data_IF_486187046912
#
_entry.id   IF_486187046912
#
_cell.length_a   1.000
_cell.length_b   1.000
_cell.length_c   1.000
_cell.angle_alpha   90.00
_cell.angle_beta   90.00
_cell.angle_gamma   90.00
#
_symmetry.space_group_name_H-M   'P 1'
#
loop_
_entity.id
_entity.type
_entity.pdbx_description
1 polymer ?
#
# COMPACT_ATOMS: atom_id res chain seq x y z
N UNK A 1 37.53 41.30 5.54
CA UNK A 1 37.71 39.57 5.29
C UNK A 1 36.58 39.39 5.22
N UNK A 2 35.84 39.00 4.50
CA UNK A 2 34.45 38.57 4.65
C UNK A 2 34.76 36.95 4.60
N UNK A 3 34.59 36.48 5.47
CA UNK A 3 34.25 34.85 5.97
C UNK A 3 32.74 34.65 5.48
N UNK A 4 32.75 33.37 4.55
CA UNK A 4 31.50 33.12 4.31
C UNK A 4 30.79 32.39 5.82
N UNK A 5 29.40 32.55 5.79
CA UNK A 5 28.74 31.85 6.71
C UNK A 5 28.93 30.61 6.70
N UNK A 6 29.10 29.86 7.89
CA UNK A 6 29.65 28.11 7.78
C UNK A 6 27.87 28.00 7.45
N UNK A 7 27.87 27.42 6.33
CA UNK A 7 26.54 26.61 5.86
C UNK A 7 26.39 25.27 6.99
N UNK A 8 25.24 25.42 7.54
CA UNK A 8 24.84 24.53 8.37
C UNK A 8 24.18 23.50 7.52
N UNK A 9 24.32 22.17 7.59
CA UNK A 9 24.01 21.11 7.07
C UNK A 9 22.18 20.95 7.03
N UNK A 10 21.61 21.65 7.83
CA UNK A 10 20.38 21.71 8.17
C UNK A 10 19.92 23.45 8.28
N UNK A 11 19.02 23.79 6.56
CA UNK A 11 18.28 25.00 6.71
C UNK A 11 16.90 25.30 7.46
N UNK A 12 16.69 26.35 7.57
CA UNK A 12 15.39 26.15 8.90
C UNK A 12 14.16 25.88 8.39
N UNK A 13 13.81 24.99 8.78
CA UNK A 13 12.49 24.22 8.60
C UNK A 13 12.66 22.63 7.71
N UNK A 14 11.92 22.18 7.29
CA UNK A 14 12.04 20.46 6.65
C UNK A 14 12.40 20.56 5.41
N UNK A 15 13.46 21.79 5.18
CA UNK A 15 13.97 21.44 3.94
C UNK A 15 15.46 20.76 4.01
N UNK A 16 15.33 20.12 2.85
CA UNK A 16 16.80 19.59 2.40
C UNK A 16 17.83 20.52 2.42
N UNK A 17 19.10 21.03 3.02
CA UNK A 17 20.33 21.61 2.27
C UNK A 17 20.49 21.13 0.87
N UNK A 18 21.44 22.02 0.06
CA UNK A 18 21.84 21.98 -1.56
C UNK A 18 22.48 20.73 -1.09
N UNK A 19 23.88 20.93 -0.13
CA UNK A 19 24.69 20.31 -0.03
C UNK A 19 24.39 18.52 0.28
N UNK A 20 22.94 18.29 0.98
CA UNK A 20 22.95 17.01 1.28
C UNK A 20 21.99 16.28 0.38
N UNK A 21 21.19 17.36 -0.61
CA UNK A 21 20.36 16.75 -1.84
C UNK A 21 21.58 16.21 -2.87
N UNK A 22 22.56 16.39 -3.46
CA UNK A 22 23.80 16.03 -4.23
C UNK A 22 24.67 14.74 -3.80
N UNK A 23 24.66 14.88 -1.94
CA UNK A 23 25.30 13.69 -1.82
C UNK A 23 24.17 12.39 -2.27
N UNK A 24 22.91 12.86 -1.61
CA UNK A 24 21.79 11.57 -1.86
C UNK A 24 21.57 11.56 -3.24
N UNK A 25 21.56 12.14 -4.33
CA UNK A 25 21.57 12.24 -5.32
C UNK A 25 21.72 10.73 -6.51
N UNK A 26 22.62 9.98 -5.37
CA UNK A 26 22.73 8.80 -6.56
C UNK A 26 21.70 7.76 -6.42
N UNK A 27 21.75 7.62 -5.04
CA UNK A 27 20.47 7.07 -4.44
C UNK A 27 19.29 7.34 -4.49
N UNK A 28 18.75 7.77 -4.59
CA UNK A 28 16.95 8.48 -4.92
C UNK A 28 16.98 7.30 -5.66
N UNK A 29 17.05 7.35 -7.07
CA UNK A 29 16.28 6.71 -8.07
C UNK A 29 16.56 4.76 -7.73
N UNK A 30 17.66 4.06 -7.26
CA UNK A 30 18.01 3.08 -6.78
C UNK A 30 17.07 2.57 -5.61
N UNK A 31 16.79 3.31 -4.82
CA UNK A 31 16.24 3.36 -3.50
C UNK A 31 14.27 3.57 -4.07
N UNK A 32 14.18 4.22 -4.95
CA UNK A 32 12.56 4.41 -5.27
C UNK A 32 12.40 3.18 -5.96
N UNK A 33 12.95 2.56 -6.51
CA UNK A 33 13.02 1.32 -7.44
C UNK A 33 12.79 0.40 -6.61
N UNK A 34 13.82 0.05 -5.50
CA UNK A 34 13.22 -0.69 -4.41
C UNK A 34 12.14 -0.67 -3.78
N UNK A 35 12.18 0.82 -3.50
CA UNK A 35 10.70 1.01 -2.41
C UNK A 35 8.97 0.59 -3.28
N UNK A 36 9.21 1.05 -4.61
CA UNK A 36 8.28 0.34 -5.63
C UNK A 36 8.24 -1.03 -5.87
N UNK A 37 8.95 -1.99 -5.81
CA UNK A 37 9.11 -3.49 -5.94
C UNK A 37 8.35 -3.82 -4.82
N UNK A 38 8.63 -3.21 -3.66
CA UNK A 38 8.41 -3.42 -2.27
C UNK A 38 6.81 -3.57 -1.98
N UNK A 39 6.22 -2.31 -2.57
CA UNK A 39 4.93 -1.96 -2.31
C UNK A 39 4.38 -2.67 -3.56
N UNK A 40 4.71 -2.85 -4.96
CA UNK A 40 3.96 -3.42 -5.81
C UNK A 40 4.00 -5.05 -5.44
N UNK A 41 5.02 -5.78 -4.95
CA UNK A 41 5.16 -6.84 -4.23
C UNK A 41 3.77 -7.29 -2.91
N UNK A 42 3.66 -6.15 -2.55
CA UNK A 42 2.63 -6.11 -0.68
C UNK A 42 1.43 -6.13 -1.57
N UNK A 43 1.09 -5.28 -2.54
CA UNK A 43 -0.66 -4.95 -3.11
C UNK A 43 -0.46 -5.84 -3.55
N UNK A 44 0.43 -6.60 -4.75
CA UNK A 44 0.10 -8.30 -5.37
C UNK A 44 -0.57 -9.21 -4.49
N UNK A 45 0.14 -9.58 -3.25
CA UNK A 45 0.25 -10.44 -2.65
C UNK A 45 -1.67 -10.26 -1.32
N UNK A 46 -1.60 -8.63 -1.26
CA UNK A 46 -3.09 -8.50 -0.94
C UNK A 46 -4.30 -8.86 -2.01
N UNK A 47 -3.94 -8.35 -2.79
CA UNK A 47 -5.24 -8.69 -3.79
C UNK A 47 -5.23 -10.03 -4.38
N UNK A 48 -4.27 -10.54 -4.76
CA UNK A 48 -3.94 -12.13 -4.43
C UNK A 48 -4.89 -12.55 -3.31
N UNK A 49 -4.41 -12.22 -2.49
CA UNK A 49 -5.42 -12.72 -0.82
C UNK A 49 -7.23 -13.10 -0.96
N UNK A 50 -7.28 -11.67 -1.89
CA UNK A 50 -8.74 -11.27 -1.61
C UNK A 50 -9.47 -12.30 -3.17
N UNK A 51 -8.50 -12.47 -3.98
CA UNK A 51 -9.36 -12.99 -5.20
C UNK A 51 -9.49 -14.31 -5.18
N UNK A 52 -8.14 -14.83 -4.15
CA UNK A 52 -8.19 -16.60 -3.75
C UNK A 52 -9.15 -16.65 -3.04
N UNK A 53 -9.48 -15.86 -1.86
CA UNK A 53 -11.07 -16.03 -1.27
C UNK A 53 -11.85 -15.75 -2.03
N UNK A 54 -12.56 -17.10 -3.00
CA UNK A 54 -13.38 -17.21 -3.81
C UNK A 54 -14.55 -17.50 -2.78
N UNK A 55 -15.54 -17.13 -2.47
CA UNK A 55 -16.41 -17.80 -1.68
C UNK A 55 -16.81 -19.04 -2.40
N UNK A 56 -17.01 -20.18 -1.80
CA UNK A 56 -16.98 -21.52 -1.93
C UNK A 56 -18.41 -21.32 -2.73
N UNK A 57 -18.65 -22.28 -4.17
CA UNK A 57 -19.69 -22.44 -4.61
C UNK A 57 -20.78 -23.41 -3.97
N UNK A 58 -21.90 -22.52 -2.81
CA UNK A 58 -23.01 -23.34 -2.27
C UNK A 58 -23.81 -23.87 -3.47
N UNK A 59 -23.36 -24.23 -4.53
CA UNK A 59 -24.93 -24.49 -5.20
C UNK A 59 -25.21 -25.80 -5.22
N UNK A 60 -24.38 -26.63 -5.02
CA UNK A 60 -24.19 -28.04 -4.74
C UNK A 60 -25.20 -28.28 -3.22
N UNK A 61 -25.25 -27.41 -2.07
CA UNK A 61 -25.75 -27.72 -0.57
C UNK A 61 -27.18 -27.67 -0.96
N UNK A 62 -28.25 -28.72 -0.57
CA UNK A 62 -29.36 -28.66 0.10
C UNK A 62 -29.56 -28.13 1.04
N UNK A 63 -30.75 -26.73 0.79
CA UNK A 63 -30.70 -25.99 2.40
C UNK A 63 -31.63 -26.61 2.80
N UNK A 64 -31.65 -27.07 4.03
CA UNK A 64 -32.64 -27.47 5.04
C UNK A 64 -34.40 -26.74 4.87
N UNK A 65 -35.24 -27.44 4.99
CA UNK A 65 -36.70 -27.06 4.40
C UNK A 65 -37.29 -25.57 5.30
N UNK A 66 -36.81 -25.88 6.50
CA UNK A 66 -37.15 -24.94 7.44
C UNK A 66 -36.33 -23.73 7.14
N UNK A 67 -35.29 -23.19 6.32
CA UNK A 67 -34.60 -22.50 5.88
C UNK A 67 -35.26 -21.51 4.42
N UNK A 68 -36.25 -22.33 3.70
CA UNK A 68 -36.75 -21.95 2.49
C UNK A 68 -38.37 -21.57 3.04
N UNK A 69 -38.89 -21.21 4.22
CA UNK A 69 -40.01 -21.22 4.26
C UNK A 69 -39.92 -19.66 4.96
N UNK A 70 -39.04 -19.47 5.82
CA UNK A 70 -38.60 -18.01 6.02
C UNK A 70 -38.61 -16.95 4.73
N UNK A 71 -37.69 -17.63 3.72
CA UNK A 71 -37.67 -16.59 2.62
C UNK A 71 -39.18 -16.14 2.12
N UNK A 72 -39.99 -17.39 2.26
CA UNK A 72 -41.26 -16.75 1.64
C UNK A 72 -42.08 -15.57 2.25
N UNK A 73 -41.86 -15.98 3.51
CA UNK A 73 -42.61 -14.77 5.00
C UNK A 73 -41.71 -13.31 4.65
N UNK A 74 -40.44 -13.52 4.63
CA UNK A 74 -39.94 -12.23 4.30
C UNK A 74 -40.17 -11.25 2.93
N UNK A 75 -40.25 -12.09 2.07
CA UNK A 75 -40.64 -11.39 0.82
C UNK A 75 -41.99 -10.79 0.27
N UNK A 76 -42.90 -10.94 1.53
CA UNK A 76 -44.64 -10.83 1.24
C UNK A 76 -44.74 -9.34 1.39
#
# INVERSE_FOLDING_TARGET
MIFPKPTSYYEQGFKRSPALERATAPFRVRNALTGAGIVVFCVSVYAYSIMAVRQDDFSDIQLPSHMVDQKKEDGA
#
